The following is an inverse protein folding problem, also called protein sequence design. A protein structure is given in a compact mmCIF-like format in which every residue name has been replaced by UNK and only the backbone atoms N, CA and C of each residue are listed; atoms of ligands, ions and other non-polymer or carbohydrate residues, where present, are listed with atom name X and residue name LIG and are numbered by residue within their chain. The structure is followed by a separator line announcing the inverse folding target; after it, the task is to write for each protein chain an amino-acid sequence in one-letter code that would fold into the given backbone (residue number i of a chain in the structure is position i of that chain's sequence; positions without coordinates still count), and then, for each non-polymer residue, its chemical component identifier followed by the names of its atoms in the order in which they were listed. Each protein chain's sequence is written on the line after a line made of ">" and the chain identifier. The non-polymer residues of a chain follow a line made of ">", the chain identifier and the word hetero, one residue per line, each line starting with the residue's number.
data_IF_394654413128
#
_entry.id   IF_394654413128
#
_cell.length_a   1.000
_cell.length_b   1.000
_cell.length_c   1.000
_cell.angle_alpha   90.00
_cell.angle_beta   90.00
_cell.angle_gamma   90.00
#
_symmetry.space_group_name_H-M   'P 1'
#
loop_
_entity.id
_entity.type
_entity.pdbx_description
1 polymer ?
#
# COMPACT_ATOMS: atom_id res chain seq x y z
N UNK A 1 -26.16 0.09 -46.80
CA UNK A 1 -26.77 1.33 -46.05
C UNK A 1 -27.49 0.81 -44.60
N UNK A 2 -27.85 -0.33 -44.57
CA UNK A 2 -28.66 -0.68 -43.27
C UNK A 2 -27.50 -1.08 -42.15
N UNK A 3 -26.44 -1.37 -42.29
CA UNK A 3 -25.46 -1.17 -41.43
C UNK A 3 -24.79 0.08 -40.34
N UNK A 4 -24.95 1.59 -41.35
CA UNK A 4 -24.52 2.64 -40.40
C UNK A 4 -25.72 3.16 -39.75
N UNK A 5 -27.16 2.45 -40.61
CA UNK A 5 -28.56 2.89 -39.05
C UNK A 5 -28.17 2.38 -37.84
N UNK A 6 -28.14 0.84 -37.98
CA UNK A 6 -27.85 0.41 -36.49
C UNK A 6 -26.70 0.80 -35.85
N UNK A 7 -25.94 1.29 -36.49
CA UNK A 7 -24.16 2.09 -35.96
C UNK A 7 -24.49 3.08 -34.86
N UNK A 8 -25.73 4.02 -35.63
CA UNK A 8 -26.04 5.36 -34.84
C UNK A 8 -26.92 4.91 -33.71
N UNK A 9 -28.19 3.92 -34.22
CA UNK A 9 -28.52 3.85 -33.18
C UNK A 9 -27.53 3.04 -32.06
N UNK A 10 -26.85 2.41 -31.96
CA UNK A 10 -25.92 1.57 -30.72
C UNK A 10 -25.59 2.97 -29.68
N UNK A 11 -24.55 4.01 -30.85
CA UNK A 11 -24.85 5.06 -30.38
C UNK A 11 -25.25 5.89 -29.21
N UNK A 12 -26.98 6.28 -29.42
CA UNK A 12 -27.29 6.78 -29.17
C UNK A 12 -27.60 6.26 -27.58
N UNK A 13 -28.17 4.59 -27.89
CA UNK A 13 -28.34 3.80 -26.54
C UNK A 13 -27.31 4.04 -25.11
N UNK A 14 -26.05 4.35 -25.96
CA UNK A 14 -25.02 4.64 -25.11
C UNK A 14 -24.71 6.38 -24.73
N UNK A 15 -25.56 6.88 -24.66
CA UNK A 15 -24.99 8.17 -24.41
C UNK A 15 -26.28 8.45 -23.29
N UNK A 16 -27.28 7.67 -22.95
CA UNK A 16 -27.71 8.05 -21.71
C UNK A 16 -28.59 7.61 -20.78
N UNK A 17 -27.24 7.06 -20.26
CA UNK A 17 -26.95 6.36 -19.05
C UNK A 17 -26.15 7.21 -18.08
N UNK A 18 -25.42 8.40 -18.57
CA UNK A 18 -24.68 8.82 -17.93
C UNK A 18 -25.99 9.96 -17.08
N UNK A 19 -26.69 9.86 -15.88
CA UNK A 19 -26.99 10.16 -15.44
C UNK A 19 -25.71 11.13 -14.56
N UNK A 20 -25.81 12.38 -14.70
CA UNK A 20 -25.20 13.17 -13.90
C UNK A 20 -25.20 12.82 -12.76
N UNK A 21 -24.70 12.01 -11.68
CA UNK A 21 -24.89 12.01 -10.27
C UNK A 21 -24.54 13.59 -9.68
N UNK A 22 -25.71 14.31 -9.45
CA UNK A 22 -25.46 15.80 -8.76
C UNK A 22 -24.97 15.28 -7.75
N UNK A 23 -24.30 15.85 -7.63
CA UNK A 23 -23.45 16.06 -5.89
C UNK A 23 -24.29 16.98 -5.56
N UNK A 24 -25.63 16.33 -4.67
CA UNK A 24 -26.61 16.91 -3.83
C UNK A 24 -25.13 17.52 -2.56
N UNK A 25 -25.40 18.78 -2.46
CA UNK A 25 -23.93 19.22 -1.39
C UNK A 25 -24.92 18.94 0.39
N UNK A 26 -24.41 17.68 0.39
CA UNK A 26 -24.91 17.81 1.46
C UNK A 26 -23.98 18.00 2.66
N UNK A 27 -23.93 19.34 2.97
CA UNK A 27 -23.55 19.96 3.78
C UNK A 27 -24.86 20.00 5.15
N UNK A 28 -24.72 18.55 5.20
CA UNK A 28 -25.42 18.51 6.51
C UNK A 28 -23.95 18.47 7.47
N UNK A 29 -23.81 19.82 7.62
CA UNK A 29 -22.95 19.81 9.31
C UNK A 29 -23.27 18.76 10.18
N UNK A 30 -22.76 17.72 10.15
CA UNK A 30 -23.33 16.69 11.41
C UNK A 30 -22.77 17.98 13.16
N UNK A 31 -23.74 18.82 13.07
CA UNK A 31 -23.39 19.37 14.48
C UNK A 31 -23.38 18.17 15.64
N UNK A 32 -21.93 17.83 15.70
CA UNK A 32 -21.48 16.52 16.66
C UNK A 32 -21.23 17.89 18.01
N UNK A 33 -22.38 17.63 18.76
CA UNK A 33 -22.83 18.05 20.38
C UNK A 33 -21.97 17.49 20.87
N UNK A 34 -20.55 17.77 21.28
CA UNK A 34 -19.67 17.41 22.30
C UNK A 34 -20.25 18.02 23.48
N UNK A 35 -20.60 17.19 24.43
CA UNK A 35 -21.06 17.76 26.14
C UNK A 35 -19.68 18.40 26.56
N UNK A 36 -19.91 20.39 26.66
CA UNK A 36 -18.96 20.63 26.99
C UNK A 36 -18.53 21.10 28.72
N UNK A 37 -19.24 19.61 29.15
CA UNK A 37 -19.12 19.19 30.88
C UNK A 37 -17.91 18.59 30.58
N UNK A 38 -17.13 18.13 29.44
CA UNK A 38 -15.86 17.31 29.83
C UNK A 38 -14.63 18.58 29.61
N UNK A 39 -15.02 19.73 29.16
CA UNK A 39 -13.96 20.53 29.42
C UNK A 39 -13.63 21.45 30.70
N UNK A 40 -14.39 21.26 31.77
CA UNK A 40 -13.89 21.74 33.01
C UNK A 40 -12.91 20.90 34.14
N UNK A 41 -12.74 19.87 33.63
CA UNK A 41 -11.40 19.51 34.23
C UNK A 41 -10.57 19.57 33.23
N UNK A 42 -9.83 20.60 33.42
CA UNK A 42 -8.01 20.35 32.61
C UNK A 42 -7.40 19.27 33.32
N UNK A 43 -7.36 18.11 32.99
CA UNK A 43 -6.88 16.65 33.37
C UNK A 43 -5.14 17.14 32.52
N UNK A 44 -4.71 17.73 32.88
CA UNK A 44 -2.84 18.17 32.69
C UNK A 44 -3.05 16.74 32.60
N UNK A 45 -2.72 16.02 31.72
CA UNK A 45 -2.28 14.63 31.08
C UNK A 45 -0.69 15.24 31.27
N UNK A 46 0.24 15.14 32.44
CA UNK A 46 1.09 15.19 32.06
C UNK A 46 2.19 14.26 30.85
N UNK A 47 1.86 14.32 29.88
CA UNK A 47 2.33 14.17 29.10
C UNK A 47 3.96 13.62 29.70
N UNK A 48 4.26 12.47 30.05
CA UNK A 48 5.50 12.75 30.60
C UNK A 48 6.63 12.18 29.27
N UNK A 49 6.87 12.78 28.43
CA UNK A 49 7.82 12.51 27.31
C UNK A 49 8.75 11.66 27.37
N UNK A 50 8.41 10.25 27.39
CA UNK A 50 8.80 8.72 27.16
C UNK A 50 8.47 8.36 26.39
N UNK A 51 8.41 9.46 25.11
CA UNK A 51 8.22 9.01 23.48
C UNK A 51 9.34 8.21 23.58
N UNK A 52 9.74 6.59 24.22
CA UNK A 52 10.34 5.70 23.34
C UNK A 52 9.78 5.83 22.19
N UNK A 53 11.16 6.41 21.37
CA UNK A 53 11.49 6.60 20.24
C UNK A 53 11.75 5.45 19.55
N UNK A 54 10.28 4.84 18.69
CA UNK A 54 10.11 3.96 18.57
C UNK A 54 10.76 3.53 17.25
N UNK A 55 12.25 3.64 16.31
CA UNK A 55 12.68 3.77 15.32
C UNK A 55 12.20 2.57 14.13
N UNK A 56 11.34 3.06 13.00
CA UNK A 56 10.45 2.12 12.47
C UNK A 56 11.82 2.41 10.84
N UNK A 57 12.10 0.62 10.14
CA UNK A 57 12.21 0.58 9.21
C UNK A 57 11.09 0.25 8.14
N UNK A 58 11.30 0.66 6.96
CA UNK A 58 10.16 -0.09 5.94
C UNK A 58 11.14 -0.93 4.94
N UNK A 59 10.49 -2.21 4.50
CA UNK A 59 11.05 -2.88 3.47
C UNK A 59 10.05 -2.98 2.37
N UNK A 60 10.21 -3.25 1.56
CA UNK A 60 9.60 -3.87 0.29
C UNK A 60 9.59 -5.48 0.37
N UNK A 61 8.76 -6.33 0.45
CA UNK A 61 9.30 -7.77 0.25
C UNK A 61 8.29 -8.34 -1.33
N UNK A 62 9.08 -8.31 -2.53
CA UNK A 62 9.07 -8.70 -3.91
C UNK A 62 8.34 -9.97 -4.05
N UNK A 63 9.19 -11.38 -3.46
CA UNK A 63 7.97 -12.39 -3.78
C UNK A 63 8.83 -13.58 -2.33
N UNK A 64 8.80 -14.42 -2.22
CA UNK A 64 9.24 -15.56 -1.54
C UNK A 64 9.15 -16.88 -2.73
N UNK A 65 10.26 -17.48 -2.70
CA UNK A 65 10.11 -18.81 -3.77
C UNK A 65 10.67 -19.97 -2.97
N UNK A 66 10.14 -20.60 -3.54
CA UNK A 66 10.72 -21.99 -2.61
C UNK A 66 12.15 -22.52 -3.25
N UNK A 67 12.07 -22.27 -5.07
CA UNK A 67 13.61 -22.54 -5.45
C UNK A 67 14.52 -21.30 -5.11
N UNK A 68 15.83 -21.24 -5.63
CA UNK A 68 16.55 -19.77 -5.09
C UNK A 68 16.85 -19.47 -6.83
N UNK A 69 16.44 -20.38 -7.52
CA UNK A 69 16.72 -19.77 -8.49
C UNK A 69 15.98 -18.40 -9.04
N UNK A 70 15.02 -18.80 -8.87
CA UNK A 70 13.26 -17.53 -9.47
C UNK A 70 14.08 -16.71 -8.47
N UNK A 71 14.71 -16.57 -7.12
CA UNK A 71 14.50 -15.70 -6.07
C UNK A 71 15.95 -14.37 -6.72
N UNK A 72 17.10 -15.37 -7.17
CA UNK A 72 18.02 -14.61 -8.32
C UNK A 72 17.32 -14.00 -9.65
N UNK A 73 16.28 -14.39 -10.28
CA UNK A 73 15.80 -14.24 -11.28
C UNK A 73 15.58 -12.72 -10.67
N UNK A 74 14.59 -12.63 -9.82
CA UNK A 74 13.58 -11.24 -9.87
C UNK A 74 14.39 -10.59 -9.19
N UNK A 75 15.50 -10.66 -8.38
CA UNK A 75 16.49 -9.96 -8.02
C UNK A 75 17.08 -9.24 -9.53
N UNK A 76 17.35 -9.97 -10.20
CA UNK A 76 18.38 -9.29 -11.49
C UNK A 76 17.70 -8.43 -12.37
N UNK A 77 16.20 -9.06 -11.84
CA UNK A 77 15.09 -8.16 -12.88
C UNK A 77 14.57 -6.90 -12.69
N UNK A 78 15.08 -6.75 -11.36
CA UNK A 78 14.62 -5.23 -10.59
C UNK A 78 16.10 -4.57 -9.92
N UNK A 79 17.62 -5.08 -10.60
CA UNK A 79 18.68 -4.79 -9.81
C UNK A 79 19.05 -3.05 -9.88
N UNK A 80 18.49 -2.83 -11.70
CA UNK A 80 19.20 -1.55 -11.83
C UNK A 80 18.04 -0.52 -11.70
N UNK A 81 17.11 -0.74 -11.14
CA UNK A 81 16.13 -0.04 -11.10
C UNK A 81 16.13 0.28 -9.37
N UNK A 82 15.60 -0.62 -8.82
CA UNK A 82 15.37 -0.82 -7.42
C UNK A 82 16.83 -0.85 -6.23
N UNK A 83 16.92 0.42 -5.16
CA UNK A 83 18.05 -0.04 -4.87
C UNK A 83 18.15 -1.27 -3.38
N UNK A 84 19.24 -1.84 -3.08
CA UNK A 84 19.14 -2.50 -2.10
C UNK A 84 18.52 -3.61 -2.21
N UNK A 85 18.31 -4.49 -2.88
CA UNK A 85 17.78 -5.48 -2.90
C UNK A 85 18.88 -6.89 -2.38
N UNK A 86 17.99 -7.50 -1.69
CA UNK A 86 18.35 -9.01 -0.92
C UNK A 86 17.85 -9.38 -1.24
N UNK A 87 18.13 -11.04 -0.86
CA UNK A 87 18.05 -12.71 -0.76
C UNK A 87 17.49 -13.02 0.88
N UNK A 88 16.93 -13.36 1.01
CA UNK A 88 16.99 -13.28 2.54
C UNK A 88 16.01 -15.01 2.92
N UNK A 89 16.53 -15.83 3.55
CA UNK A 89 15.95 -16.95 3.56
C UNK A 89 14.58 -17.01 4.83
N UNK A 90 13.44 -17.23 4.43
CA UNK A 90 12.74 -16.79 5.71
C UNK A 90 11.92 -18.43 5.71
N UNK A 91 11.24 -18.73 7.10
CA UNK A 91 10.15 -19.73 6.96
C UNK A 91 8.54 -19.32 6.93
N UNK A 92 8.07 -20.27 5.52
CA UNK A 92 6.41 -20.23 5.09
C UNK A 92 5.83 -20.16 6.63
N UNK A 93 5.27 -19.24 6.54
CA UNK A 93 3.87 -19.31 7.25
C UNK A 93 2.90 -19.92 7.09
N UNK A 94 2.73 -20.59 6.21
CA UNK A 94 1.17 -21.59 5.95
C UNK A 94 2.09 -23.06 5.61
N UNK A 95 3.08 -23.28 5.35
CA UNK A 95 3.55 -24.66 5.37
C UNK A 95 4.62 -24.68 6.35
N UNK A 96 4.43 -25.03 7.52
CA UNK A 96 5.82 -25.11 8.60
C UNK A 96 6.78 -25.86 8.28
N UNK A 97 7.94 -25.81 8.48
CA UNK A 97 8.98 -26.19 8.25
C UNK A 97 9.68 -25.93 6.17
N UNK A 98 8.57 -25.77 5.59
CA UNK A 98 9.54 -25.10 4.61
C UNK A 98 10.17 -23.68 4.14
N UNK A 99 11.51 -24.11 4.10
CA UNK A 99 12.09 -22.62 3.65
C UNK A 99 11.74 -22.06 2.40
N UNK A 100 11.82 -20.82 2.31
CA UNK A 100 11.48 -19.89 1.36
C UNK A 100 12.67 -18.72 0.87
N UNK A 101 12.80 -18.26 -0.24
CA UNK A 101 14.02 -17.76 -0.45
C UNK A 101 12.70 -15.98 -0.54
N UNK A 102 12.97 -15.36 0.59
CA UNK A 102 12.10 -13.98 0.01
C UNK A 102 12.97 -12.95 -0.67
N UNK A 103 12.23 -12.54 -1.34
CA UNK A 103 13.65 -11.01 -2.82
C UNK A 103 12.88 -10.02 -1.95
N UNK A 104 13.84 -8.77 -0.91
CA UNK A 104 13.28 -7.84 -0.49
C UNK A 104 13.99 -6.42 -0.79
N UNK A 105 13.32 -5.54 -0.44
CA UNK A 105 14.23 -4.20 -0.77
C UNK A 105 14.09 -3.38 0.12
N UNK A 106 15.34 -2.56 0.54
CA UNK A 106 15.12 -1.43 2.24
C UNK A 106 16.63 -2.09 2.60
N UNK A 107 16.77 -1.74 3.86
CA UNK A 107 15.55 -0.51 4.50
C UNK A 107 15.44 0.88 3.51
N UNK A 108 13.79 1.30 3.84
CA UNK A 108 13.61 2.49 3.65
C UNK A 108 13.81 3.38 4.79
N UNK A 109 14.17 4.40 4.66
CA UNK A 109 13.90 5.83 5.97
C UNK A 109 12.80 6.01 6.35
N UNK A 110 11.23 5.85 5.47
CA UNK A 110 10.44 6.25 5.66
C UNK A 110 9.36 5.23 4.98
N UNK A 111 7.91 5.64 4.63
CA UNK A 111 7.25 4.97 4.35
C UNK A 111 6.86 5.66 2.85
N UNK A 112 6.91 6.63 2.82
CA UNK A 112 6.86 7.46 1.25
C UNK A 112 7.80 6.66 0.53
N UNK A 113 9.63 6.49 0.52
CA UNK A 113 9.97 6.13 0.11
C UNK A 113 10.47 4.62 -0.31
N UNK A 114 9.78 3.93 0.46
CA UNK A 114 9.21 2.31 0.05
C UNK A 114 7.82 2.01 -0.63
N UNK A 115 7.01 3.12 -0.41
CA UNK A 115 5.88 2.93 -1.30
C UNK A 115 6.41 3.90 -2.95
N UNK A 116 7.01 4.27 -3.41
CA UNK A 116 7.57 4.65 -4.22
C UNK A 116 8.16 3.44 -5.17
N UNK A 117 9.48 3.13 -3.90
CA UNK A 117 10.09 1.49 -4.73
C UNK A 117 8.68 0.47 -4.84
N UNK A 118 7.77 0.14 -4.38
CA UNK A 118 6.74 -0.70 -4.37
C UNK A 118 6.01 -0.48 -5.62
N UNK A 119 5.54 0.81 -5.98
CA UNK A 119 4.78 1.07 -6.98
C UNK A 119 5.72 0.81 -8.26
N UNK A 120 7.24 1.11 -8.28
CA UNK A 120 8.02 0.94 -9.55
C UNK A 120 7.69 -1.02 -9.40
N UNK A 121 8.58 -1.50 -8.83
CA UNK A 121 8.01 -2.78 -8.74
C UNK A 121 6.98 -3.48 -9.14
N UNK A 122 5.97 -2.98 -8.63
CA UNK A 122 4.73 -3.45 -9.71
C UNK A 122 4.49 -3.20 -10.66
N UNK A 123 5.21 -1.98 -11.45
CA UNK A 123 5.24 -1.39 -12.89
C UNK A 123 6.02 -2.72 -13.17
N UNK A 124 6.93 -3.42 -12.98
CA UNK A 124 7.84 -4.63 -13.72
C UNK A 124 6.62 -5.76 -13.56
N UNK A 125 5.54 -5.51 -12.84
CA UNK A 125 4.35 -6.70 -12.84
C UNK A 125 4.68 -8.11 -11.90
N UNK A 126 5.13 -7.45 -10.48
CA UNK A 126 5.44 -8.12 -9.38
C UNK A 126 4.47 -7.39 -8.82
N UNK A 127 3.58 -8.38 -7.45
CA UNK A 127 3.10 -7.86 -6.55
C UNK A 127 3.38 -7.78 -4.95
N UNK A 128 4.15 -6.62 -4.93
CA UNK A 128 5.00 -6.91 -3.60
C UNK A 128 4.38 -6.14 -2.23
N UNK A 129 4.69 -6.73 -1.07
CA UNK A 129 3.97 -6.17 0.16
C UNK A 129 5.41 -5.10 0.80
N UNK A 130 3.84 -4.43 1.66
CA UNK A 130 5.00 -3.54 2.33
C UNK A 130 5.44 -4.33 3.80
N UNK A 131 6.58 -4.15 4.36
CA UNK A 131 6.93 -4.58 5.30
C UNK A 131 7.12 -3.65 6.12
N UNK A 132 7.38 -3.19 7.74
CA UNK A 132 7.35 -2.31 8.73
C UNK A 132 8.19 -3.23 9.99
N UNK A 133 9.45 -2.84 10.45
CA UNK A 133 9.99 -3.21 11.76
C UNK A 133 10.31 -2.09 12.42
N UNK A 134 10.02 -2.40 13.45
CA UNK A 134 10.29 -1.13 14.87
C UNK A 134 10.82 -2.11 15.91
N UNK A 135 12.10 -0.86 16.20
CA UNK A 135 12.85 -1.48 17.42
C UNK A 135 12.45 0.08 18.32
N UNK A 136 12.40 -0.48 19.40
CA UNK A 136 12.45 0.32 20.82
C UNK A 136 14.07 0.59 21.06
N UNK A 137 14.65 1.68 21.55
CA UNK A 137 15.79 2.16 21.62
C UNK A 137 16.59 2.40 22.77
#
# INVERSE_FOLDING_TARGET
>A
MISIVMLAIALFYLKTDIESIKRDDVSNSIAINFPTSLLENPVLIEVTDEIDSLECEYFVQIGAYGNKKYAIEAENMLSNQIPNISITEVYSSLQPGKLLNSVISGPYKNKSAANNAKEKITIEGFEPTLRTRCEQK
#
